data_IF_159591232257
#
_entry.id   IF_159591232257
#
_cell.length_a   1.000
_cell.length_b   1.000
_cell.length_c   1.000
_cell.angle_alpha   90.00
_cell.angle_beta   90.00
_cell.angle_gamma   90.00
#
_symmetry.space_group_name_H-M   'P 1'
#
loop_
_entity.id
_entity.type
_entity.pdbx_description
1 polymer ?
#
# COMPACT_ATOMS: atom_id res chain seq x y z
N UNK A 1 -26.86 -14.96 11.83
CA UNK A 1 -25.52 -13.93 11.72
C UNK A 1 -26.61 -12.62 11.80
N UNK A 2 -25.80 -11.96 12.68
CA UNK A 2 -26.10 -10.66 13.07
C UNK A 2 -25.52 -9.62 11.77
N UNK A 3 -26.39 -9.09 10.95
CA UNK A 3 -25.49 -8.42 9.81
C UNK A 3 -24.40 -7.58 10.40
N UNK A 4 -23.36 -7.49 10.01
CA UNK A 4 -22.30 -6.93 9.99
C UNK A 4 -22.84 -5.37 9.05
N UNK A 5 -23.17 -4.10 10.06
CA UNK A 5 -23.41 -2.79 9.33
C UNK A 5 -22.67 -2.90 8.52
N UNK A 6 -23.73 -2.20 6.99
CA UNK A 6 -23.00 -2.23 5.55
C UNK A 6 -22.10 -1.02 5.35
N UNK A 7 -22.00 -0.41 6.27
CA UNK A 7 -21.02 0.94 6.79
C UNK A 7 -19.75 0.15 7.16
N UNK A 8 -19.72 -0.63 7.96
CA UNK A 8 -18.33 -1.18 8.50
C UNK A 8 -17.61 -2.32 7.29
N UNK A 9 -18.67 -2.50 6.65
CA UNK A 9 -17.77 -3.77 5.67
C UNK A 9 -17.46 -3.00 4.34
N UNK A 10 -18.08 -1.93 4.12
CA UNK A 10 -17.74 -0.85 2.80
C UNK A 10 -16.32 -0.20 3.50
N UNK A 11 -16.54 0.30 4.87
CA UNK A 11 -15.50 0.97 5.03
C UNK A 11 -13.90 -0.03 4.85
N UNK A 12 -13.96 -1.30 6.03
CA UNK A 12 -12.94 -2.41 5.82
C UNK A 12 -12.92 -2.78 4.39
N UNK A 13 -13.73 -2.95 3.15
CA UNK A 13 -13.31 -2.84 2.00
C UNK A 13 -12.67 -1.68 1.41
N UNK A 14 -12.95 -0.70 1.08
CA UNK A 14 -11.85 0.68 0.74
C UNK A 14 -10.89 0.68 1.67
N UNK A 15 -10.89 0.72 3.07
CA UNK A 15 -9.28 0.28 3.46
C UNK A 15 -8.45 -0.12 2.60
N UNK A 16 -9.26 -2.09 2.72
CA UNK A 16 -8.15 -2.71 1.86
C UNK A 16 -7.73 -3.10 0.50
N UNK A 17 -9.01 -2.04 -0.18
CA UNK A 17 -8.35 -1.74 -1.38
C UNK A 17 -7.63 -0.76 -1.47
N UNK A 18 -7.45 0.26 -0.81
CA UNK A 18 -6.56 1.79 -0.58
C UNK A 18 -4.87 1.11 -0.52
N UNK A 19 -4.89 -0.06 0.82
CA UNK A 19 -3.41 -0.75 0.84
C UNK A 19 -3.50 -1.83 -0.07
N UNK A 20 -3.78 -2.46 -0.65
CA UNK A 20 -3.34 -2.27 -2.03
C UNK A 20 -3.40 -2.18 -3.19
N UNK A 21 -4.06 -0.90 -3.54
CA UNK A 21 -3.78 0.05 -4.56
C UNK A 21 -1.97 0.88 -4.11
N UNK A 22 -1.86 1.38 -2.65
CA UNK A 22 -0.76 1.91 -2.17
C UNK A 22 0.20 1.13 -2.28
N UNK A 23 0.04 -0.09 -1.78
CA UNK A 23 1.03 -1.19 -1.84
C UNK A 23 1.78 -1.41 -3.31
N UNK A 24 0.68 -1.82 -4.15
CA UNK A 24 0.99 -1.61 -5.30
C UNK A 24 2.19 -0.69 -6.50
N UNK A 25 1.26 0.30 -6.01
CA UNK A 25 2.42 1.84 -6.25
C UNK A 25 3.99 1.73 -5.64
N UNK A 26 3.97 1.46 -3.73
CA UNK A 26 5.13 1.42 -3.61
C UNK A 26 5.82 0.46 -4.24
N UNK A 27 5.06 -0.88 -4.45
CA UNK A 27 6.26 -1.83 -4.73
C UNK A 27 6.59 -2.00 -6.05
N UNK A 28 5.68 -1.10 -7.47
CA UNK A 28 6.25 -1.76 -8.43
C UNK A 28 7.01 -0.01 -9.16
N UNK A 29 5.88 1.07 -8.92
CA UNK A 29 6.15 2.15 -9.50
C UNK A 29 7.73 2.58 -9.64
N UNK A 30 8.38 2.41 -8.19
CA UNK A 30 9.95 2.93 -7.82
C UNK A 30 11.08 2.38 -9.50
N UNK A 31 10.34 0.40 -9.72
CA UNK A 31 11.35 0.23 -10.56
C UNK A 31 11.18 0.39 -12.24
N UNK A 32 9.99 1.23 -12.89
CA UNK A 32 8.99 1.45 -13.88
C UNK A 32 10.11 3.25 -14.55
N UNK A 33 10.08 2.99 -15.76
CA UNK A 33 10.58 3.70 -16.51
C UNK A 33 10.09 5.14 -15.85
N UNK A 34 8.27 4.96 -15.95
CA UNK A 34 7.57 6.27 -15.15
C UNK A 34 8.12 7.13 -14.06
N UNK A 35 8.73 6.36 -13.26
CA UNK A 35 9.06 6.96 -12.10
C UNK A 35 10.73 7.20 -12.57
N UNK A 36 11.58 7.28 -13.53
CA UNK A 36 12.95 7.69 -13.98
C UNK A 36 12.26 8.99 -14.31
N UNK A 37 11.43 9.49 -15.22
CA UNK A 37 10.92 10.57 -15.87
C UNK A 37 10.67 11.09 -15.04
N UNK A 38 9.64 11.08 -14.05
CA UNK A 38 9.08 11.64 -12.72
C UNK A 38 10.27 12.52 -12.03
N UNK A 39 11.59 11.70 -11.28
CA UNK A 39 12.52 11.29 -10.50
C UNK A 39 13.14 12.70 -11.34
N UNK A 40 13.12 12.40 -12.55
CA UNK A 40 14.23 13.37 -13.28
C UNK A 40 13.53 15.01 -13.63
N UNK A 41 12.40 15.04 -13.36
CA UNK A 41 11.36 16.55 -13.22
C UNK A 41 11.86 17.04 -11.97
N UNK A 42 12.28 16.46 -10.93
CA UNK A 42 12.56 17.14 -9.61
C UNK A 42 14.11 17.93 -9.53
N UNK A 43 14.11 18.59 -8.60
CA UNK A 43 15.53 19.26 -8.29
C UNK A 43 16.12 18.37 -8.07
N UNK A 44 17.51 18.83 -8.39
CA UNK A 44 18.91 17.68 -8.89
C UNK A 44 18.84 16.55 -7.32
N UNK A 45 18.51 17.74 -5.86
CA UNK A 45 18.96 16.52 -4.62
C UNK A 45 17.84 15.77 -4.71
N UNK A 46 17.04 16.01 -5.14
CA UNK A 46 15.47 14.93 -4.64
C UNK A 46 15.71 14.19 -5.44
N UNK A 47 16.26 14.20 -7.02
CA UNK A 47 16.48 13.29 -7.60
C UNK A 47 17.31 12.88 -7.44
N UNK A 48 18.79 12.87 -7.04
CA UNK A 48 19.40 12.00 -6.79
C UNK A 48 19.15 11.05 -5.57
N UNK A 49 18.49 11.12 -4.51
CA UNK A 49 17.93 10.47 -3.03
C UNK A 49 17.04 9.74 -3.98
N UNK A 50 15.88 9.77 -4.86
CA UNK A 50 14.45 9.04 -5.39
C UNK A 50 15.42 8.25 -6.69
N UNK A 51 15.94 8.78 -6.69
CA UNK A 51 16.46 7.93 -7.75
C UNK A 51 17.73 6.56 -7.67
N UNK A 52 17.78 6.70 -6.05
CA UNK A 52 18.97 5.62 -5.66
C UNK A 52 18.41 4.28 -5.46
N UNK A 53 19.21 3.23 -5.86
CA UNK A 53 18.41 1.81 -5.52
C UNK A 53 18.03 1.62 -4.38
N UNK A 54 18.64 1.95 -3.20
CA UNK A 54 18.34 2.01 -1.74
C UNK A 54 17.22 2.41 -1.36
N UNK A 55 16.44 3.36 -1.94
CA UNK A 55 15.32 4.57 -1.63
C UNK A 55 14.32 3.70 -2.32
N UNK A 56 14.56 3.26 -3.69
CA UNK A 56 13.42 2.53 -4.03
C UNK A 56 13.05 1.18 -3.65
N UNK A 57 14.27 0.51 -3.40
CA UNK A 57 14.00 -0.55 -1.96
C UNK A 57 12.92 -0.74 -1.05
N UNK A 58 13.44 0.75 0.10
CA UNK A 58 12.94 1.54 0.68
C UNK A 58 11.20 1.46 0.67
N UNK A 59 10.68 2.24 -0.34
CA UNK A 59 9.76 2.35 -0.62
C UNK A 59 9.09 0.85 -1.58
N UNK A 60 9.74 0.33 -1.74
CA UNK A 60 9.16 -0.83 -1.87
C UNK A 60 9.01 -1.89 -0.72
N UNK A 61 9.64 -1.61 -0.09
CA UNK A 61 9.63 -2.75 1.41
C UNK A 61 8.22 -1.98 1.95
N UNK A 62 8.10 -0.72 2.32
CA UNK A 62 6.74 0.13 2.46
C UNK A 62 5.43 -0.49 1.99
N UNK A 63 5.64 -0.70 0.55
CA UNK A 63 4.53 -0.84 -0.85
C UNK A 63 4.07 -2.95 0.17
N UNK A 64 5.27 -3.64 0.26
CA UNK A 64 5.20 -4.69 1.52
C UNK A 64 4.46 -4.50 2.42
N UNK A 65 4.90 -3.87 3.53
CA UNK A 65 4.58 -3.60 4.68
C UNK A 65 2.61 -3.34 4.42
N UNK A 66 2.10 -2.32 3.22
CA UNK A 66 0.70 -2.26 2.72
C UNK A 66 0.12 -3.57 2.78
N UNK A 67 0.52 -4.82 1.81
CA UNK A 67 -0.14 -6.18 1.65
C UNK A 67 -0.09 -6.56 3.26
N UNK A 68 1.09 -6.55 4.09
CA UNK A 68 0.98 -7.68 5.38
C UNK A 68 -0.41 -6.83 5.93
N UNK A 69 -0.44 -5.23 5.90
CA UNK A 69 -1.32 -4.89 6.88
C UNK A 69 -3.03 -5.10 6.49
N UNK A 70 -2.87 -5.02 4.67
CA UNK A 70 -3.97 -5.97 4.25
C UNK A 70 -4.61 -6.84 4.70
N UNK A 71 -4.21 -8.15 4.49
CA UNK A 71 -4.07 -9.41 4.81
C UNK A 71 -4.25 -9.48 6.44
N UNK A 72 -3.62 -8.60 7.43
CA UNK A 72 -3.98 -8.53 8.47
C UNK A 72 -5.46 -8.28 8.85
N UNK A 73 -5.97 -7.43 8.44
CA UNK A 73 -6.82 -6.34 8.35
C UNK A 73 -8.06 -7.23 7.98
N UNK A 74 -7.68 -7.74 6.85
CA UNK A 74 -8.87 -8.66 6.29
C UNK A 74 -9.01 -9.95 7.26
N UNK A 75 -7.84 -10.56 7.78
CA UNK A 75 -8.03 -11.43 8.55
C UNK A 75 -8.27 -11.53 9.92
N UNK A 76 -8.57 -10.22 10.48
CA UNK A 76 -8.72 -9.71 11.77
C UNK A 76 -10.01 -8.88 11.71
N UNK A 77 -10.79 -7.92 10.69
CA UNK A 77 -11.46 -7.61 10.62
C UNK A 77 -12.95 -8.53 10.40
N UNK A 78 -12.64 -9.58 9.54
CA UNK A 78 -13.38 -10.96 9.27
C UNK A 78 -13.51 -11.25 10.87
N UNK A 79 -12.50 -11.73 11.69
CA UNK A 79 -12.10 -12.94 12.37
C UNK A 79 -12.95 -12.76 14.05
N UNK A 80 -13.15 -10.64 14.03
CA UNK A 80 -14.00 -10.41 14.75
C UNK A 80 -15.58 -10.66 15.37
N UNK A 81 -15.99 -11.55 13.92
CA UNK A 81 -17.13 -12.37 13.83
C UNK A 81 -17.30 -13.69 14.26
N UNK A 82 -16.60 -14.66 14.54
CA UNK A 82 -16.32 -15.88 14.79
C UNK A 82 -16.24 -16.47 16.03
N UNK A 83 -15.83 -15.81 16.92
CA UNK A 83 -15.91 -15.90 18.65
C UNK A 83 -16.94 -14.93 19.34
N UNK A 84 -18.15 -14.31 18.98
CA UNK A 84 -18.66 -13.47 19.58
C UNK A 84 -20.45 -14.23 19.06
#
# INVERSE_FOLDING_TARGET
MAPVPLARFLLLLLYATYLAYAGLFFLLVPWTEIWTIFVMRLPFPIAVVLGHPSTKGMLSAFGLLHFILAVFEGATGLRLKARR
#
